data_IF_130111219893
#
_entry.id   IF_130111219893
#
_cell.length_a   1.000
_cell.length_b   1.000
_cell.length_c   1.000
_cell.angle_alpha   90.00
_cell.angle_beta   90.00
_cell.angle_gamma   90.00
#
_symmetry.space_group_name_H-M   'P 1'
#
loop_
_entity.id
_entity.type
_entity.pdbx_description
1 polymer ?
#
# COMPACT_ATOMS: atom_id res chain seq x y z
N UNK A 1 -12.03 -12.94 -10.16
CA UNK A 1 -12.01 -12.81 -11.58
C UNK A 1 -13.49 -12.42 -12.07
N UNK A 2 -14.59 -13.90 -11.52
CA UNK A 2 -15.20 -14.05 -12.39
C UNK A 2 -16.85 -13.40 -11.59
N UNK A 3 -16.43 -12.89 -11.29
CA UNK A 3 -17.80 -11.73 -10.31
C UNK A 3 -18.89 -11.48 -11.15
N UNK A 4 -20.34 -11.76 -10.98
CA UNK A 4 -20.92 -10.88 -11.83
C UNK A 4 -21.49 -9.28 -10.93
N UNK A 5 -20.20 -8.70 -10.49
CA UNK A 5 -20.71 -7.39 -9.85
C UNK A 5 -19.34 -6.66 -10.24
N UNK A 6 -19.13 -7.02 -11.28
CA UNK A 6 -18.37 -6.27 -11.77
C UNK A 6 -18.64 -4.92 -12.70
N UNK A 7 -18.43 -3.87 -13.27
CA UNK A 7 -18.74 -2.64 -13.61
C UNK A 7 -18.28 -3.29 -15.39
N UNK A 8 -19.41 -3.74 -16.24
CA UNK A 8 -19.01 -3.45 -17.30
C UNK A 8 -19.14 -2.67 -18.25
N UNK A 9 -19.90 -1.81 -17.83
CA UNK A 9 -20.04 -0.57 -18.92
C UNK A 9 -19.76 1.19 -18.16
N UNK A 10 -19.26 2.07 -18.89
CA UNK A 10 -19.36 3.17 -18.00
C UNK A 10 -20.86 4.09 -17.45
N UNK A 11 -20.55 4.65 -16.03
CA UNK A 11 -21.35 5.07 -15.43
C UNK A 11 -21.74 6.65 -15.54
N UNK A 12 -22.18 7.51 -15.95
CA UNK A 12 -22.56 8.91 -15.50
C UNK A 12 -23.77 9.15 -14.55
N UNK A 13 -23.83 10.09 -13.72
CA UNK A 13 -24.47 10.20 -12.82
C UNK A 13 -25.47 11.58 -13.60
N UNK A 14 -26.84 11.43 -13.34
CA UNK A 14 -27.40 12.35 -14.26
C UNK A 14 -27.99 13.72 -13.10
N UNK A 15 -28.94 14.51 -13.58
CA UNK A 15 -28.99 15.91 -12.78
C UNK A 15 -29.74 15.52 -11.56
N UNK A 16 -30.16 14.62 -11.33
CA UNK A 16 -30.36 13.85 -10.17
C UNK A 16 -29.33 13.25 -9.26
N UNK A 17 -28.31 13.00 -9.41
CA UNK A 17 -27.87 12.20 -8.99
C UNK A 17 -27.43 10.78 -9.06
N UNK A 18 -28.60 10.16 -9.54
CA UNK A 18 -28.56 8.73 -10.39
C UNK A 18 -27.37 8.35 -11.12
N UNK A 19 -26.55 7.20 -10.91
CA UNK A 19 -26.00 6.65 -12.06
C UNK A 19 -26.43 5.70 -13.45
N UNK A 20 -26.45 6.60 -14.58
CA UNK A 20 -26.91 6.03 -15.54
C UNK A 20 -25.37 5.79 -16.70
N UNK A 21 -26.37 4.18 -17.11
CA UNK A 21 -25.46 3.86 -18.43
C UNK A 21 -25.24 4.31 -19.29
N UNK A 22 -23.67 4.48 -20.01
CA UNK A 22 -23.60 5.48 -21.17
C UNK A 22 -22.33 4.30 -21.98
N UNK A 23 -22.38 4.98 -23.24
CA UNK A 23 -21.00 4.69 -24.26
C UNK A 23 -19.74 5.49 -23.66
N UNK A 24 -18.56 4.53 -23.82
CA UNK A 24 -17.20 5.02 -23.14
C UNK A 24 -17.10 6.36 -24.09
N UNK A 25 -17.53 6.80 -25.64
CA UNK A 25 -17.42 8.08 -25.47
C UNK A 25 -17.92 9.31 -24.82
N UNK A 26 -19.15 8.75 -24.80
CA UNK A 26 -19.97 10.27 -23.85
C UNK A 26 -19.31 10.17 -22.57
N UNK A 27 -18.81 9.03 -21.61
CA UNK A 27 -18.05 8.92 -20.11
C UNK A 27 -16.90 9.83 -21.02
N UNK A 28 -16.03 9.51 -21.66
CA UNK A 28 -14.93 10.25 -21.83
C UNK A 28 -15.24 12.06 -22.74
N UNK A 29 -15.81 12.36 -22.93
CA UNK A 29 -16.35 13.84 -23.23
C UNK A 29 -16.83 14.13 -21.84
N UNK A 30 -17.41 14.03 -21.38
CA UNK A 30 -18.07 14.16 -19.57
C UNK A 30 -16.57 14.42 -19.25
N UNK A 31 -16.38 13.27 -18.81
CA UNK A 31 -15.09 13.61 -18.03
C UNK A 31 -13.88 14.55 -18.68
N UNK A 32 -13.64 14.82 -19.86
CA UNK A 32 -12.94 16.11 -20.34
C UNK A 32 -13.31 16.80 -20.50
N UNK A 33 -14.93 17.30 -20.35
CA UNK A 33 -15.45 18.65 -20.30
C UNK A 33 -15.10 19.17 -18.75
N UNK A 34 -15.72 18.28 -18.18
CA UNK A 34 -15.28 18.53 -16.33
C UNK A 34 -13.59 18.86 -16.10
N UNK A 35 -13.38 18.33 -16.06
CA UNK A 35 -11.02 18.52 -16.23
C UNK A 35 -11.66 20.14 -16.85
N UNK A 36 -11.56 20.45 -18.45
CA UNK A 36 -11.09 21.32 -18.87
C UNK A 36 -11.60 22.80 -18.17
N UNK A 37 -12.87 22.40 -17.72
CA UNK A 37 -13.81 23.46 -16.86
C UNK A 37 -12.87 23.65 -15.61
N UNK A 38 -12.71 22.86 -14.87
CA UNK A 38 -11.78 22.98 -13.67
C UNK A 38 -10.73 23.88 -13.86
N UNK A 39 -9.61 22.99 -14.94
CA UNK A 39 -8.47 23.70 -14.97
C UNK A 39 -8.78 25.00 -15.79
N UNK A 40 -9.76 25.59 -16.63
CA UNK A 40 -9.56 26.77 -17.08
C UNK A 40 -9.28 27.97 -16.02
N UNK A 41 -9.70 27.61 -14.41
CA UNK A 41 -9.33 28.74 -13.55
C UNK A 41 -7.79 28.14 -13.04
N UNK A 42 -7.84 26.98 -12.65
CA UNK A 42 -6.11 26.75 -11.88
C UNK A 42 -6.27 25.41 -12.21
N UNK A 43 -4.48 24.97 -12.32
CA UNK A 43 -4.14 23.20 -11.95
C UNK A 43 -4.41 23.03 -10.19
N UNK A 44 -4.81 23.78 -9.85
CA UNK A 44 -5.23 23.36 -8.26
C UNK A 44 -6.57 22.68 -7.43
N UNK A 45 -7.28 23.25 -8.70
CA UNK A 45 -8.79 22.59 -8.60
C UNK A 45 -8.94 21.27 -9.12
N UNK A 46 -7.72 20.72 -9.80
CA UNK A 46 -8.03 19.14 -9.54
C UNK A 46 -7.10 18.44 -8.83
N UNK A 47 -7.65 17.79 -8.32
CA UNK A 47 -6.68 16.31 -7.60
C UNK A 47 -6.91 15.07 -8.24
N UNK A 48 -5.82 13.88 -8.13
CA UNK A 48 -5.63 12.70 -8.93
C UNK A 48 -5.45 11.67 -7.62
N UNK A 49 -6.32 11.21 -7.06
CA UNK A 49 -6.24 10.00 -6.12
C UNK A 49 -5.84 8.54 -6.70
N UNK A 50 -5.11 7.40 -6.45
CA UNK A 50 -5.05 6.37 -6.78
C UNK A 50 -3.63 6.00 -7.65
N UNK A 51 -3.34 4.69 -8.11
CA UNK A 51 -1.81 4.73 -8.77
C UNK A 51 -1.47 3.44 -7.97
N UNK A 52 -1.26 3.16 -6.69
CA UNK A 52 -0.61 2.05 -6.13
C UNK A 52 -1.24 0.50 -6.81
N UNK A 53 -2.59 0.69 -6.98
CA UNK A 53 -2.28 -1.26 -7.54
C UNK A 53 -2.74 -1.15 -9.38
N UNK A 54 -2.52 0.09 -9.59
CA UNK A 54 -1.88 0.20 -11.08
C UNK A 54 -1.12 -1.00 -11.55
N UNK A 55 -0.93 -1.25 -12.84
CA UNK A 55 0.45 -1.77 -13.56
C UNK A 55 1.34 -0.82 -13.09
N UNK A 56 2.49 -0.90 -13.21
CA UNK A 56 3.68 0.14 -13.23
C UNK A 56 3.43 0.87 -14.60
N UNK A 57 3.31 0.40 -15.48
CA UNK A 57 2.93 1.12 -17.27
C UNK A 57 1.69 2.42 -16.66
N UNK A 58 0.65 1.72 -15.73
CA UNK A 58 -0.32 2.42 -16.09
C UNK A 58 -0.12 3.82 -14.87
N UNK A 59 0.32 3.33 -13.55
CA UNK A 59 1.27 4.71 -12.70
C UNK A 59 1.71 5.08 -13.71
N UNK A 60 2.78 5.40 -14.17
CA UNK A 60 3.70 6.18 -15.18
C UNK A 60 2.82 6.73 -15.67
N UNK A 61 1.81 5.85 -16.88
CA UNK A 61 0.64 6.66 -17.92
C UNK A 61 -0.07 7.99 -17.10
N UNK A 62 -0.37 7.91 -15.41
CA UNK A 62 -0.70 7.98 -14.31
C UNK A 62 -0.10 9.37 -13.77
N UNK A 63 1.21 9.43 -13.90
CA UNK A 63 1.38 10.54 -13.23
C UNK A 63 2.18 11.07 -14.99
N UNK A 64 2.57 11.07 -15.87
CA UNK A 64 2.35 11.96 -17.00
C UNK A 64 1.41 12.68 -17.50
N UNK A 65 -0.22 11.91 -17.13
CA UNK A 65 -0.80 12.67 -17.18
C UNK A 65 -1.35 14.16 -16.55
N UNK A 66 -1.15 13.68 -14.95
CA UNK A 66 -1.15 14.90 -13.82
C UNK A 66 -0.04 16.03 -14.21
N UNK A 67 1.29 15.34 -14.63
CA UNK A 67 2.34 16.32 -15.11
C UNK A 67 2.02 16.73 -16.72
N UNK A 68 1.46 16.26 -17.30
CA UNK A 68 0.54 17.52 -18.59
C UNK A 68 -0.76 18.20 -18.00
N UNK A 69 -1.44 18.22 -17.65
CA UNK A 69 -2.34 19.07 -16.59
C UNK A 69 -1.88 20.38 -16.07
N UNK A 70 -0.56 19.86 -15.09
CA UNK A 70 -0.08 20.74 -14.24
C UNK A 70 -0.50 20.55 -12.77
N UNK A 71 -1.32 19.21 -12.76
CA UNK A 71 -1.68 18.98 -11.41
C UNK A 71 -0.57 18.52 -10.26
N UNK A 72 -0.69 19.37 -8.81
CA UNK A 72 1.05 18.95 -8.28
C UNK A 72 -0.35 18.40 -7.22
N UNK A 73 -1.55 18.09 -6.80
CA UNK A 73 -2.19 17.84 -5.86
C UNK A 73 -2.35 16.24 -6.29
N UNK A 74 -1.44 15.35 -6.48
CA UNK A 74 -1.49 13.52 -6.53
C UNK A 74 -1.13 13.33 -5.44
N UNK A 75 -2.24 12.03 -4.71
CA UNK A 75 -1.77 11.13 -3.80
C UNK A 75 -1.89 9.60 -4.69
N UNK A 76 -0.93 8.72 -4.17
CA UNK A 76 -0.78 7.55 -4.89
C UNK A 76 -1.31 6.78 -4.22
N UNK A 77 -1.19 6.80 -2.76
CA UNK A 77 -1.23 5.70 -1.77
C UNK A 77 -2.36 5.57 -1.28
N UNK A 78 -2.28 4.36 -0.91
CA UNK A 78 -3.93 3.48 -0.20
C UNK A 78 -3.40 3.60 1.51
N UNK A 79 -4.03 3.30 2.46
CA UNK A 79 -4.27 3.75 3.66
C UNK A 79 -3.11 4.21 4.03
N UNK A 80 -2.34 3.84 5.16
CA UNK A 80 -1.34 4.93 5.78
C UNK A 80 0.01 4.39 5.44
N UNK A 81 0.29 4.71 3.97
CA UNK A 81 1.43 4.69 2.89
C UNK A 81 2.76 4.68 3.71
N UNK A 82 3.67 4.23 3.92
CA UNK A 82 4.85 4.91 4.14
C UNK A 82 5.40 6.08 3.62
N UNK A 83 5.96 6.74 3.89
CA UNK A 83 6.84 8.09 3.48
C UNK A 83 8.15 7.63 2.69
N UNK A 84 8.18 8.18 1.48
CA UNK A 84 9.14 8.24 0.56
C UNK A 84 10.62 7.83 0.83
N UNK A 85 11.02 8.61 2.36
CA UNK A 85 12.16 8.49 2.69
C UNK A 85 12.63 7.11 3.28
N UNK A 86 11.55 6.49 3.56
CA UNK A 86 11.88 5.03 3.79
C UNK A 86 11.86 4.07 2.87
N UNK A 87 11.44 4.00 1.79
CA UNK A 87 11.84 3.48 0.41
C UNK A 87 12.53 3.76 -0.06
N UNK A 88 13.50 4.25 0.18
CA UNK A 88 15.07 4.98 -0.41
C UNK A 88 15.83 4.53 0.66
N UNK A 89 15.54 4.10 1.67
CA UNK A 89 16.51 2.93 2.44
C UNK A 89 16.93 1.67 1.94
N UNK A 90 18.25 1.11 1.89
CA UNK A 90 18.69 -0.26 1.73
C UNK A 90 17.56 -1.47 1.81
N UNK A 91 17.15 -1.46 0.90
CA UNK A 91 15.83 -2.66 0.66
C UNK A 91 16.50 -4.00 0.97
N UNK A 92 16.09 -5.07 1.69
CA UNK A 92 16.22 -6.24 1.60
C UNK A 92 15.27 -7.16 1.10
N UNK A 93 16.13 -8.14 0.23
CA UNK A 93 15.04 -8.97 -0.26
C UNK A 93 14.36 -9.95 0.69
N UNK A 94 13.02 -10.69 0.16
CA UNK A 94 12.77 -12.06 1.19
C UNK A 94 13.79 -13.02 1.49
N UNK A 95 14.45 -12.84 0.26
CA UNK A 95 15.62 -14.22 0.50
C UNK A 95 16.81 -14.07 1.31
N UNK A 96 17.36 -12.54 1.61
CA UNK A 96 17.95 -12.10 2.14
C UNK A 96 17.56 -11.57 3.55
N UNK A 97 16.03 -11.82 3.57
CA UNK A 97 15.38 -11.67 5.41
C UNK A 97 15.26 -13.44 5.51
N UNK A 98 14.85 -13.87 4.78
CA UNK A 98 14.92 -15.52 5.15
C UNK A 98 16.08 -15.99 5.45
N UNK A 99 17.73 -15.77 4.90
CA UNK A 99 19.03 -15.88 4.78
C UNK A 99 19.66 -15.64 6.41
N UNK A 100 19.10 -14.35 6.54
CA UNK A 100 19.77 -13.64 8.09
C UNK A 100 19.86 -14.40 9.42
N UNK A 101 21.20 -14.02 9.92
CA UNK A 101 21.50 -14.85 11.27
C UNK A 101 20.22 -14.47 12.18
N UNK A 102 19.64 -13.15 12.14
CA UNK A 102 18.91 -12.54 13.15
C UNK A 102 17.72 -11.87 12.49
N UNK A 103 16.44 -11.64 12.79
CA UNK A 103 15.25 -10.80 12.06
C UNK A 103 14.99 -9.93 13.64
N UNK A 104 15.07 -8.73 13.29
CA UNK A 104 13.97 -7.78 13.96
C UNK A 104 12.48 -7.55 13.22
N UNK A 105 11.49 -8.45 14.17
CA UNK A 105 10.41 -8.21 13.40
C UNK A 105 9.52 -7.26 14.19
N UNK A 106 9.36 -6.09 13.29
CA UNK A 106 8.61 -5.06 13.95
C UNK A 106 7.63 -4.86 12.40
N UNK A 107 6.26 -5.36 12.51
CA UNK A 107 5.38 -5.48 11.70
C UNK A 107 4.16 -5.40 12.20
N UNK A 108 2.91 -5.77 11.51
CA UNK A 108 1.44 -5.93 11.73
C UNK A 108 1.59 -7.89 11.54
N UNK A 109 1.35 -8.42 11.96
CA UNK A 109 0.80 -10.12 11.56
C UNK A 109 0.55 -10.49 10.73
N UNK A 110 2.18 -10.91 10.07
CA UNK A 110 2.92 -11.47 8.71
C UNK A 110 1.73 -12.57 8.33
N UNK A 111 1.22 -13.23 8.83
CA UNK A 111 0.37 -14.28 8.97
C UNK A 111 -0.89 -13.71 7.97
N UNK A 112 -1.56 -12.70 8.18
CA UNK A 112 -2.63 -12.28 7.73
C UNK A 112 -1.94 -11.41 6.81
N UNK A 113 -1.49 -10.25 6.78
CA UNK A 113 -0.94 -9.70 5.56
C UNK A 113 0.01 -9.99 4.48
N UNK A 114 0.80 -10.47 4.92
CA UNK A 114 2.00 -11.28 3.69
C UNK A 114 2.17 -12.65 4.28
N UNK A 115 1.64 -13.44 3.69
CA UNK A 115 1.41 -14.88 4.07
C UNK A 115 2.58 -15.70 3.85
N UNK A 116 3.18 -15.49 2.63
CA UNK A 116 4.19 -16.02 1.46
C UNK A 116 5.51 -15.63 3.13
N UNK A 117 5.36 -14.58 3.05
CA UNK A 117 6.79 -13.91 4.10
C UNK A 117 6.45 -14.73 5.22
N UNK A 118 5.00 -14.86 6.20
CA UNK A 118 5.01 -15.11 6.80
C UNK A 118 6.29 -16.87 7.48
N UNK A 119 5.49 -17.93 5.44
CA UNK A 119 6.00 -18.99 6.05
C UNK A 119 7.67 -18.96 5.79
N UNK A 120 8.13 -17.96 4.63
CA UNK A 120 9.52 -18.32 4.80
C UNK A 120 10.34 -17.62 6.09
N UNK A 121 10.39 -16.85 6.83
CA UNK A 121 10.52 -16.35 7.75
C UNK A 121 10.24 -17.96 9.53
N UNK A 122 9.23 -18.04 9.01
CA UNK A 122 8.97 -19.24 10.08
C UNK A 122 9.62 -20.33 9.47
N UNK A 123 10.04 -21.29 8.13
CA UNK A 123 10.86 -21.82 7.99
C UNK A 123 12.70 -21.78 8.50
N UNK A 124 12.96 -20.77 8.29
CA UNK A 124 14.28 -20.25 8.97
C UNK A 124 14.34 -20.03 10.15
N UNK A 125 13.32 -19.81 11.34
CA UNK A 125 13.49 -19.87 12.41
C UNK A 125 13.06 -21.22 12.85
N UNK A 126 12.88 -22.13 12.31
CA UNK A 126 11.99 -23.50 12.45
C UNK A 126 13.01 -24.57 12.70
N UNK A 127 13.76 -24.38 11.08
CA UNK A 127 14.45 -25.61 10.21
C UNK A 127 16.33 -25.09 10.51
N UNK A 128 16.21 -23.65 10.24
CA UNK A 128 17.51 -22.86 10.19
C UNK A 128 18.29 -22.35 11.36
N UNK A 129 17.31 -22.50 12.60
CA UNK A 129 17.90 -22.13 13.93
C UNK A 129 17.93 -20.61 13.61
N UNK A 130 17.50 -19.71 12.65
CA UNK A 130 17.26 -18.02 12.46
C UNK A 130 16.77 -17.15 13.85
N UNK A 131 17.18 -16.54 14.43
CA UNK A 131 16.74 -16.07 15.77
C UNK A 131 15.64 -15.11 15.51
N UNK A 132 14.84 -15.09 15.68
CA UNK A 132 13.48 -14.11 15.31
C UNK A 132 13.05 -12.97 16.79
N UNK A 133 13.38 -11.98 17.00
CA UNK A 133 12.84 -10.93 17.58
C UNK A 133 11.67 -10.11 17.40
N UNK A 134 10.32 -10.78 17.81
CA UNK A 134 9.09 -10.15 17.68
C UNK A 134 9.14 -8.42 18.42
N UNK A 135 8.71 -7.89 17.97
CA UNK A 135 8.27 -6.53 18.69
C UNK A 135 6.91 -5.93 18.28
N UNK A 136 6.21 -6.40 19.08
CA UNK A 136 4.28 -6.23 18.91
C UNK A 136 3.48 -5.71 19.72
N UNK A 137 2.64 -5.34 19.54
CA UNK A 137 0.97 -4.98 20.65
C UNK A 137 0.80 -6.19 21.05
N UNK A 138 0.64 -7.15 20.14
CA UNK A 138 -0.07 -8.64 20.88
C UNK A 138 0.44 -9.73 20.10
N UNK A 139 0.46 -10.41 20.43
CA UNK A 139 1.00 -12.34 19.80
C UNK A 139 0.49 -12.47 18.15
N UNK A 140 1.27 -12.50 17.22
CA UNK A 140 1.38 -13.13 16.07
C UNK A 140 1.25 -14.27 15.67
N UNK A 141 0.96 -14.71 14.21
CA UNK A 141 1.85 -16.09 13.90
C UNK A 141 2.77 -16.10 14.02
N UNK A 142 3.23 -15.62 13.85
CA UNK A 142 5.30 -15.84 14.39
C UNK A 142 5.65 -16.13 15.53
N UNK A 143 5.03 -15.37 17.11
CA UNK A 143 5.39 -15.60 18.20
C UNK A 143 5.36 -16.84 18.73
N UNK A 144 4.92 -17.84 18.36
CA UNK A 144 5.28 -19.46 18.49
C UNK A 144 6.92 -19.84 18.15
N UNK A 145 7.19 -19.00 17.41
CA UNK A 145 8.62 -19.30 16.45
C UNK A 145 9.17 -18.56 16.92
N UNK A 146 9.18 -17.01 17.51
CA UNK A 146 10.20 -16.79 18.12
C UNK A 146 11.12 -16.98 19.19
N UNK A 147 12.18 -16.28 18.79
CA UNK A 147 13.27 -16.87 19.83
C UNK A 147 12.86 -16.02 21.04
N UNK A 148 12.34 -14.43 20.78
CA UNK A 148 12.12 -13.73 21.96
C UNK A 148 10.59 -12.26 21.48
N UNK A 149 9.64 -12.77 22.21
CA UNK A 149 8.34 -12.02 22.05
C UNK A 149 8.69 -10.42 22.61
N UNK A 150 8.66 -8.97 22.51
CA UNK A 150 8.32 -8.10 22.95
C UNK A 150 7.39 -7.38 22.86
N UNK A 151 6.47 -7.73 23.78
CA UNK A 151 5.12 -6.95 23.98
C UNK A 151 5.24 -5.78 23.82
N UNK A 152 4.45 -4.56 23.64
CA UNK A 152 4.43 -3.41 23.83
C UNK A 152 2.82 -2.61 24.00
N UNK A 153 2.42 -1.39 24.31
CA UNK A 153 1.24 -0.62 24.79
C UNK A 153 1.17 0.25 23.47
N UNK A 154 0.49 0.40 22.37
CA UNK A 154 0.29 1.29 21.46
C UNK A 154 0.98 2.47 21.37
N UNK A 155 1.76 3.25 21.15
CA UNK A 155 2.38 4.15 21.41
C UNK A 155 3.57 4.35 21.61
N UNK A 156 4.06 2.82 22.21
CA UNK A 156 5.19 2.98 23.04
C UNK A 156 6.23 2.13 22.47
N UNK A 157 6.07 1.55 21.14
CA UNK A 157 6.84 1.07 19.88
C UNK A 157 8.71 1.97 19.74
N UNK A 158 8.41 3.19 20.17
CA UNK A 158 9.82 3.74 20.51
C UNK A 158 10.87 3.21 21.53
N UNK A 159 10.27 3.24 22.49
CA UNK A 159 10.73 3.02 23.71
C UNK A 159 10.95 1.21 23.83
N UNK A 160 10.01 0.30 23.00
CA UNK A 160 10.18 -0.99 23.16
C UNK A 160 11.47 -1.56 22.67
N UNK A 161 11.62 -0.95 21.12
CA UNK A 161 13.01 -0.98 20.15
C UNK A 161 14.16 -0.85 21.05
N UNK A 162 14.51 0.11 21.57
CA UNK A 162 15.49 1.01 22.34
C UNK A 162 15.84 -0.29 23.51
N UNK A 163 14.82 -0.94 23.96
CA UNK A 163 14.83 -1.60 25.26
C UNK A 163 15.30 -3.07 24.66
N UNK A 164 14.91 -3.30 23.79
CA UNK A 164 15.03 -4.58 22.84
C UNK A 164 16.50 -4.53 22.51
N UNK A 165 16.89 -3.85 21.81
CA UNK A 165 18.29 -3.87 21.39
C UNK A 165 19.36 -3.39 22.17
N UNK A 166 19.10 -2.78 23.16
CA UNK A 166 20.16 -2.11 24.06
C UNK A 166 21.14 -3.64 25.00
#
# INVERSE_FOLDING_TARGET
MNSTDRLTTPLVKNAQGVLEPTSWANAMDVAGRMLRAALASSPDRVAILGGARLANEDVRAWAMLADAMGISMRDPQIDDGLPTEILELPQASIDDAASASTIVLLAPDLKEELPVLHLRLRDAATKRGVKIIEIAPKASGLTRHAWKFVPYEPGNQVAAVKAALA
#
